data_IF_143779476457
#
_entry.id   IF_143779476457
#
_cell.length_a   1.000
_cell.length_b   1.000
_cell.length_c   1.000
_cell.angle_alpha   90.00
_cell.angle_beta   90.00
_cell.angle_gamma   90.00
#
_symmetry.space_group_name_H-M   'P 1'
#
loop_
_entity.id
_entity.type
_entity.pdbx_description
1 polymer ?
#
# COMPACT_ATOMS: atom_id res chain seq x y z
N UNK A 1 21.33 -5.49 45.72
CA UNK A 1 21.01 -5.45 44.45
C UNK A 1 20.57 -6.59 43.68
N UNK A 2 19.26 -6.97 43.43
CA UNK A 2 18.78 -8.28 43.35
C UNK A 2 17.97 -7.94 41.67
N UNK A 3 18.57 -8.45 41.15
CA UNK A 3 18.01 -8.30 39.58
C UNK A 3 16.91 -9.30 39.36
N UNK A 4 15.46 -8.67 39.03
CA UNK A 4 14.90 -9.53 38.31
C UNK A 4 14.69 -9.93 36.78
N UNK A 5 14.17 -11.05 36.97
CA UNK A 5 13.96 -11.98 35.24
C UNK A 5 12.90 -10.78 34.30
N UNK A 6 13.34 -11.09 33.18
CA UNK A 6 12.01 -10.70 31.88
C UNK A 6 10.86 -11.10 32.22
N UNK A 7 10.03 -10.71 32.38
CA UNK A 7 8.79 -10.75 32.01
C UNK A 7 8.24 -11.72 30.89
N UNK A 8 7.16 -12.66 31.86
CA UNK A 8 6.92 -13.81 31.06
C UNK A 8 6.06 -13.92 29.62
N UNK A 9 6.11 -14.77 28.81
CA UNK A 9 5.19 -14.70 27.72
C UNK A 9 3.59 -14.83 27.79
N UNK A 10 3.29 -13.82 27.46
CA UNK A 10 1.63 -13.71 27.52
C UNK A 10 1.10 -14.60 26.60
N UNK A 11 0.61 -16.12 26.94
CA UNK A 11 0.33 -17.06 26.19
C UNK A 11 -1.34 -17.48 26.21
N UNK A 12 -2.12 -17.02 24.78
CA UNK A 12 -3.14 -17.45 25.07
C UNK A 12 -3.58 -19.47 24.97
N UNK A 13 -4.98 -19.72 25.03
CA UNK A 13 -4.81 -20.78 25.74
C UNK A 13 -4.63 -22.01 24.95
N UNK A 14 -4.29 -21.87 24.38
CA UNK A 14 -3.49 -23.29 23.51
C UNK A 14 -2.06 -23.64 23.19
N UNK A 15 -1.00 -22.33 23.69
CA UNK A 15 0.22 -22.40 23.99
C UNK A 15 0.65 -22.79 22.74
N UNK A 16 0.07 -23.14 21.51
CA UNK A 16 1.07 -23.23 20.65
C UNK A 16 1.48 -22.15 19.46
N UNK A 17 2.49 -22.39 19.24
CA UNK A 17 3.21 -21.19 17.89
C UNK A 17 2.03 -21.27 16.75
N UNK A 18 1.67 -20.20 16.09
CA UNK A 18 1.16 -20.71 14.85
C UNK A 18 1.47 -21.57 13.97
N UNK A 19 2.86 -21.61 13.63
CA UNK A 19 4.08 -22.71 13.15
C UNK A 19 3.50 -23.56 13.46
N UNK A 20 3.56 -24.18 14.49
CA UNK A 20 2.94 -25.71 15.32
C UNK A 20 1.20 -25.91 15.05
N UNK A 21 0.53 -25.11 14.66
CA UNK A 21 -0.56 -25.16 14.36
C UNK A 21 -0.72 -25.73 12.72
N UNK A 22 0.32 -25.18 12.02
CA UNK A 22 0.62 -25.43 10.60
C UNK A 22 0.89 -26.68 10.41
N UNK A 23 1.76 -27.16 11.51
CA UNK A 23 2.18 -28.48 11.66
C UNK A 23 4.02 -28.30 10.91
N UNK A 24 4.36 -27.07 10.86
CA UNK A 24 5.86 -26.46 10.65
C UNK A 24 6.35 -26.70 11.72
N UNK A 25 7.56 -27.33 11.66
CA UNK A 25 8.40 -27.16 13.10
C UNK A 25 9.61 -26.02 12.47
N UNK A 26 10.32 -26.13 13.66
CA UNK A 26 12.04 -25.28 13.37
C UNK A 26 12.36 -25.55 12.10
N UNK A 27 12.69 -26.83 12.15
CA UNK A 27 13.57 -27.79 10.92
C UNK A 27 12.74 -27.47 9.59
N UNK A 28 11.38 -27.25 9.72
CA UNK A 28 10.83 -27.22 7.88
C UNK A 28 11.50 -26.30 7.11
N UNK A 29 11.70 -26.75 5.77
CA UNK A 29 12.28 -25.91 4.86
C UNK A 29 11.44 -24.87 4.00
N UNK A 30 11.53 -23.57 4.83
CA UNK A 30 10.47 -22.49 4.85
C UNK A 30 10.70 -21.62 3.35
N UNK A 31 11.69 -22.10 2.61
CA UNK A 31 12.09 -21.96 1.21
C UNK A 31 11.16 -23.14 0.00
N UNK A 32 10.47 -23.90 0.86
CA UNK A 32 9.66 -24.37 -0.49
C UNK A 32 8.55 -23.80 -0.98
N UNK A 33 8.16 -23.69 -2.32
CA UNK A 33 7.01 -23.16 -2.77
C UNK A 33 5.72 -23.56 -2.23
N UNK A 34 5.57 -24.92 -1.99
CA UNK A 34 4.59 -25.09 -1.27
C UNK A 34 4.32 -24.46 0.27
N UNK A 35 5.26 -24.26 0.85
CA UNK A 35 5.36 -24.00 2.43
C UNK A 35 5.14 -22.70 2.37
N UNK A 36 5.81 -21.73 1.36
CA UNK A 36 5.69 -20.77 1.20
C UNK A 36 3.95 -20.47 1.02
N UNK A 37 3.45 -20.85 0.20
CA UNK A 37 2.03 -20.44 -0.42
C UNK A 37 0.98 -20.83 0.76
N UNK A 38 1.33 -21.72 1.97
CA UNK A 38 0.80 -22.30 2.60
C UNK A 38 0.50 -20.91 3.79
N UNK A 39 1.62 -20.54 4.10
CA UNK A 39 2.28 -19.33 5.23
C UNK A 39 1.47 -18.30 4.69
N UNK A 40 1.45 -18.19 3.41
CA UNK A 40 0.76 -16.63 2.83
C UNK A 40 -0.38 -17.28 2.77
N UNK A 41 -1.12 -17.80 2.26
CA UNK A 41 -2.55 -18.35 2.99
C UNK A 41 -2.74 -18.00 3.94
N UNK A 42 -2.32 -18.03 5.01
CA UNK A 42 -2.40 -18.13 6.75
C UNK A 42 -2.12 -16.54 6.77
N UNK A 43 -1.53 -15.73 6.05
CA UNK A 43 -1.35 -14.43 6.52
C UNK A 43 -2.46 -13.86 6.00
N UNK A 44 -2.99 -14.54 5.04
CA UNK A 44 -4.36 -13.50 3.93
C UNK A 44 -5.49 -13.75 5.18
N UNK A 45 -5.54 -14.93 5.45
CA UNK A 45 -6.23 -15.33 6.48
C UNK A 45 -6.58 -14.32 7.94
N UNK A 46 -5.44 -14.58 8.38
CA UNK A 46 -4.87 -13.49 9.59
C UNK A 46 -5.45 -12.36 8.99
N UNK A 47 -5.20 -11.53 8.24
CA UNK A 47 -5.59 -9.86 7.45
C UNK A 47 -7.06 -10.05 7.31
N UNK A 48 -7.61 -10.82 6.88
CA UNK A 48 -9.26 -11.10 6.69
C UNK A 48 -9.47 -11.27 8.08
N UNK A 49 -9.14 -11.80 9.10
CA UNK A 49 -9.45 -11.61 10.30
C UNK A 49 -9.67 -10.55 11.11
N UNK A 50 -8.64 -10.38 11.28
CA UNK A 50 -8.47 -8.55 11.54
C UNK A 50 -9.69 -7.74 10.89
N UNK A 51 -9.51 -7.57 9.68
CA UNK A 51 -10.19 -6.70 8.60
C UNK A 51 -11.80 -7.01 9.24
N UNK A 52 -12.54 -8.05 9.54
CA UNK A 52 -13.95 -8.61 10.75
C UNK A 52 -13.53 -8.01 11.90
N UNK A 53 -12.55 -8.16 12.65
CA UNK A 53 -12.73 -7.85 13.86
C UNK A 53 -12.82 -6.12 14.08
N UNK A 54 -12.07 -5.86 12.91
CA UNK A 54 -12.29 -4.39 13.59
C UNK A 54 -13.26 -3.33 12.73
N UNK A 55 -14.16 -4.13 12.24
CA UNK A 55 -15.63 -3.78 11.75
C UNK A 55 -16.39 -4.14 12.68
N UNK A 56 -16.44 -5.32 13.25
CA UNK A 56 -16.90 -5.31 14.74
C UNK A 56 -17.03 -5.04 16.17
N UNK A 57 -15.31 -4.31 16.14
CA UNK A 57 -14.97 -3.23 17.31
C UNK A 57 -15.29 -1.97 16.79
N UNK A 58 -15.80 -1.24 15.70
CA UNK A 58 -16.47 -0.14 14.97
C UNK A 58 -17.79 -0.30 15.69
N UNK A 59 -18.25 -1.65 15.00
CA UNK A 59 -19.75 -1.58 15.45
C UNK A 59 -20.02 -1.42 16.75
N UNK A 60 -19.66 -2.29 17.86
CA UNK A 60 -19.34 -1.92 19.40
C UNK A 60 -18.76 -0.47 19.81
N UNK A 61 -18.02 0.08 19.12
CA UNK A 61 -17.59 1.79 19.59
C UNK A 61 -19.04 2.56 19.60
N UNK A 62 -19.75 2.18 18.43
CA UNK A 62 -20.98 2.92 17.73
C UNK A 62 -22.14 2.82 18.92
N UNK A 63 -22.28 1.54 19.31
CA UNK A 63 -23.28 0.86 20.06
C UNK A 63 -23.01 1.93 21.61
N UNK A 64 -21.45 1.65 21.90
CA UNK A 64 -21.13 1.91 23.03
C UNK A 64 -21.82 3.64 23.15
N UNK A 65 -21.56 4.42 22.20
CA UNK A 65 -21.84 6.02 21.81
C UNK A 65 -23.21 6.28 21.98
N UNK A 66 -24.09 4.93 21.57
CA UNK A 66 -25.48 5.31 21.42
C UNK A 66 -26.34 4.75 22.75
N UNK A 67 -25.67 4.05 23.42
CA UNK A 67 -26.31 3.21 24.74
C UNK A 67 -26.13 4.62 26.20
N UNK A 68 -27.50 4.53 26.84
CA UNK A 68 -27.61 5.11 28.11
C UNK A 68 -27.71 4.00 29.10
N UNK A 69 -28.20 2.80 28.66
CA UNK A 69 -28.42 2.03 29.86
C UNK A 69 -27.23 1.47 30.59
N UNK A 70 -27.43 1.24 31.85
CA UNK A 70 -25.66 0.72 32.64
C UNK A 70 -25.75 -0.52 32.18
N UNK A 71 -26.63 -1.14 32.07
CA UNK A 71 -26.36 -2.52 32.08
C UNK A 71 -26.12 -3.08 30.29
N UNK A 72 -26.66 -2.23 29.81
CA UNK A 72 -26.41 -2.76 28.31
C UNK A 72 -24.82 -1.55 28.26
N UNK A 73 -24.11 -0.80 28.90
CA UNK A 73 -23.26 -0.32 28.30
C UNK A 73 -22.32 -1.27 29.10
N UNK A 74 -22.19 -2.16 30.15
CA UNK A 74 -21.47 -3.30 30.66
C UNK A 74 -21.28 -3.99 29.60
N UNK A 75 -22.35 -4.78 28.78
CA UNK A 75 -22.39 -5.81 28.00
C UNK A 75 -21.47 -5.10 26.91
N UNK A 76 -21.20 -4.13 26.11
CA UNK A 76 -20.89 -3.38 24.85
C UNK A 76 -19.45 -3.22 25.54
N UNK A 77 -18.63 -2.57 26.77
CA UNK A 77 -17.70 -2.36 26.98
C UNK A 77 -16.86 -3.93 27.43
N UNK A 78 -17.99 -5.19 27.88
CA UNK A 78 -17.54 -6.39 27.77
C UNK A 78 -16.95 -7.35 25.82
N UNK A 79 -18.11 -6.08 25.18
CA UNK A 79 -17.55 -6.68 23.23
C UNK A 79 -16.39 -6.33 23.92
N UNK A 80 -15.89 -4.75 23.61
CA UNK A 80 -14.84 -4.33 23.13
C UNK A 80 -13.90 -5.01 23.39
N UNK A 81 -13.93 -4.99 25.20
CA UNK A 81 -12.19 -5.82 25.44
C UNK A 81 -12.53 -7.03 24.62
N UNK A 82 -12.97 -8.12 24.31
CA UNK A 82 -12.97 -8.94 23.87
C UNK A 82 -12.41 -8.99 22.04
N UNK A 83 -13.09 -7.83 21.50
CA UNK A 83 -12.55 -7.64 20.54
C UNK A 83 -11.06 -7.11 20.01
N UNK A 84 -10.82 -6.21 21.75
CA UNK A 84 -9.20 -5.94 21.58
C UNK A 84 -8.35 -6.97 21.95
N UNK A 85 -8.47 -8.14 22.52
CA UNK A 85 -7.75 -9.21 23.37
C UNK A 85 -8.04 -10.21 21.54
N UNK A 86 -9.11 -9.91 21.11
CA UNK A 86 -8.90 -10.59 19.92
C UNK A 86 -8.01 -10.32 18.34
N UNK A 87 -7.83 -8.81 18.47
CA UNK A 87 -7.13 -8.32 17.27
C UNK A 87 -5.55 -7.88 18.48
N UNK A 88 -5.23 -7.84 19.52
CA UNK A 88 -3.69 -8.36 19.93
C UNK A 88 -3.13 -9.61 19.61
N UNK A 89 -4.55 -10.72 20.02
CA UNK A 89 -3.75 -11.83 19.51
C UNK A 89 -3.17 -11.83 18.06
N UNK A 90 -3.99 -11.58 16.80
CA UNK A 90 -4.41 -12.02 15.39
C UNK A 90 -2.79 -11.23 14.98
N UNK A 91 -2.78 -10.18 15.79
CA UNK A 91 -1.73 -9.12 15.33
C UNK A 91 0.00 -10.05 15.67
N UNK A 92 -0.32 -10.68 16.88
CA UNK A 92 1.44 -11.51 17.36
C UNK A 92 0.98 -12.90 16.51
N UNK A 93 -0.31 -13.23 15.79
CA UNK A 93 0.08 -14.11 15.18
C UNK A 93 0.76 -13.59 13.98
N UNK A 94 0.65 -12.72 12.96
CA UNK A 94 0.71 -12.07 11.74
C UNK A 94 1.96 -11.91 11.97
N UNK A 95 2.59 -11.40 13.15
CA UNK A 95 4.53 -10.21 12.87
C UNK A 95 5.08 -12.19 12.99
N UNK A 96 4.27 -13.01 13.99
CA UNK A 96 5.35 -14.53 14.19
C UNK A 96 5.28 -14.74 12.82
N UNK A 97 4.03 -14.89 11.94
CA UNK A 97 4.99 -15.19 10.77
C UNK A 97 5.41 -14.39 9.64
N UNK A 98 5.77 -13.09 9.67
CA UNK A 98 6.32 -11.76 9.40
C UNK A 98 7.96 -12.73 9.53
N UNK A 99 7.87 -12.67 11.20
CA UNK A 99 9.60 -12.85 11.76
C UNK A 99 9.99 -13.88 11.02
N UNK A 100 9.81 -14.71 10.53
CA UNK A 100 10.10 -16.25 10.42
C UNK A 100 11.01 -15.92 8.50
N UNK A 101 10.64 -15.43 8.02
CA UNK A 101 10.71 -14.88 6.65
C UNK A 101 12.21 -14.19 7.00
N UNK A 102 12.93 -13.51 7.79
CA UNK A 102 13.91 -12.39 8.37
C UNK A 102 14.81 -13.47 8.35
N UNK A 103 14.70 -14.40 9.45
CA UNK A 103 15.66 -15.03 10.42
C UNK A 103 16.36 -16.50 9.57
N UNK A 104 15.67 -17.22 8.52
CA UNK A 104 15.95 -18.27 8.00
C UNK A 104 16.85 -17.44 6.85
N UNK A 105 16.63 -16.13 6.31
CA UNK A 105 17.88 -15.61 5.13
C UNK A 105 19.40 -15.39 5.39
N UNK A 106 19.89 -15.85 6.30
CA UNK A 106 21.34 -15.83 6.55
C UNK A 106 21.67 -16.91 7.87
N UNK A 107 22.60 -17.43 7.70
CA UNK A 107 23.32 -18.86 8.49
C UNK A 107 23.14 -19.85 7.46
N UNK A 108 23.60 -20.98 6.94
CA UNK A 108 25.49 -20.86 7.37
C UNK A 108 26.30 -21.58 6.09
N UNK A 109 27.62 -20.42 5.31
CA UNK A 109 28.61 -21.34 4.92
C UNK A 109 29.75 -20.41 4.54
N UNK A 110 30.88 -20.92 5.12
CA UNK A 110 32.42 -21.11 4.86
C UNK A 110 32.90 -19.31 4.71
N UNK A 111 34.13 -19.38 5.13
CA UNK A 111 35.60 -18.53 4.64
C UNK A 111 35.74 -19.25 3.25
N UNK A 112 35.46 -18.05 2.90
CA UNK A 112 35.89 -18.14 1.40
C UNK A 112 35.38 -16.48 0.74
N UNK A 113 36.16 -15.53 0.31
CA UNK A 113 35.79 -14.27 -0.16
C UNK A 113 35.26 -15.41 -1.33
N UNK A 114 34.47 -15.17 -2.23
CA UNK A 114 34.43 -14.09 -3.89
C UNK A 114 33.12 -13.52 -3.70
N UNK A 115 32.99 -12.47 -4.07
CA UNK A 115 32.04 -11.43 -4.87
C UNK A 115 30.48 -11.43 -4.62
N UNK A 116 30.49 -10.48 -4.23
CA UNK A 116 28.87 -9.72 -3.74
C UNK A 116 27.31 -10.56 -4.53
N UNK A 117 26.99 -10.97 -3.79
CA UNK A 117 25.21 -11.18 -3.96
C UNK A 117 24.27 -10.33 -3.51
N UNK A 118 24.67 -8.94 -3.67
CA UNK A 118 23.80 -7.74 -3.25
C UNK A 118 22.80 -7.14 -4.04
N UNK A 119 23.24 -7.98 -5.58
CA UNK A 119 21.96 -6.92 -6.53
C UNK A 119 20.45 -7.65 -6.96
N UNK A 120 20.21 -8.69 -6.40
CA UNK A 120 19.00 -9.04 -6.99
C UNK A 120 17.86 -8.78 -5.63
N UNK A 121 18.15 -8.65 -4.06
CA UNK A 121 17.04 -8.03 -3.38
C UNK A 121 17.12 -6.15 -3.21
N UNK A 122 18.77 -5.59 -4.02
CA UNK A 122 18.04 -4.12 -4.19
C UNK A 122 17.36 -3.95 -5.55
N UNK A 123 17.38 -4.17 -6.29
CA UNK A 123 16.91 -4.09 -7.73
C UNK A 123 15.41 -4.54 -7.17
N UNK A 124 14.92 -5.49 -6.75
CA UNK A 124 13.78 -5.93 -6.48
C UNK A 124 13.12 -4.73 -5.85
N UNK A 125 13.66 -4.26 -4.50
CA UNK A 125 13.28 -3.20 -3.77
C UNK A 125 13.25 -1.76 -4.40
N UNK A 126 13.73 -1.27 -5.89
CA UNK A 126 14.06 -0.84 -6.41
C UNK A 126 13.07 -0.28 -7.23
N UNK A 127 12.46 -1.45 -7.92
CA UNK A 127 11.41 -1.80 -8.76
C UNK A 127 9.84 -1.51 -7.66
N UNK A 128 9.82 -2.00 -6.78
CA UNK A 128 8.56 -1.90 -5.84
C UNK A 128 8.65 -0.40 -5.56
N UNK A 129 9.49 0.50 -5.25
CA UNK A 129 9.54 1.24 -5.15
C UNK A 129 9.11 2.84 -6.37
N UNK A 130 9.71 1.91 -7.38
CA UNK A 130 8.91 2.66 -8.51
C UNK A 130 7.67 2.42 -8.52
N UNK A 131 6.85 1.07 -8.53
CA UNK A 131 5.48 0.99 -8.78
C UNK A 131 5.02 1.23 -7.95
N UNK A 132 5.15 1.50 -6.55
CA UNK A 132 4.80 2.63 -5.33
C UNK A 132 4.58 4.18 -6.22
N UNK A 133 5.38 5.06 -6.73
CA UNK A 133 5.60 6.34 -7.13
C UNK A 133 4.44 6.35 -8.40
N UNK A 134 4.24 5.51 -9.05
CA UNK A 134 3.58 5.45 -10.01
C UNK A 134 2.23 4.93 -9.91
N UNK A 135 1.52 4.13 -8.94
CA UNK A 135 0.11 4.41 -8.26
C UNK A 135 0.24 5.71 -7.68
N UNK A 136 1.00 6.20 -6.73
CA UNK A 136 0.94 7.77 -6.18
C UNK A 136 0.55 8.54 -7.12
N UNK A 137 1.28 8.56 -8.64
CA UNK A 137 1.02 9.50 -9.53
C UNK A 137 0.06 9.14 -9.98
N UNK A 138 -0.60 8.14 -10.32
CA UNK A 138 -2.06 8.17 -10.83
C UNK A 138 -3.02 8.64 -9.99
N UNK A 139 -2.99 8.18 -9.36
CA UNK A 139 -4.17 9.09 -7.60
C UNK A 139 -4.04 10.66 -7.96
N UNK A 140 -2.95 11.02 -8.03
CA UNK A 140 -2.84 12.93 -8.14
C UNK A 140 -2.97 13.06 -9.24
N UNK A 141 -3.14 12.37 -10.69
CA UNK A 141 -3.69 12.63 -12.13
C UNK A 141 -5.04 12.53 -12.02
N UNK A 142 -6.14 11.72 -10.89
CA UNK A 142 -7.64 11.71 -11.12
C UNK A 142 -7.87 13.00 -10.30
N UNK A 143 -7.10 13.10 -9.18
CA UNK A 143 -7.41 14.15 -8.41
C UNK A 143 -7.23 15.60 -8.63
N UNK A 144 -6.59 15.48 -9.72
CA UNK A 144 -5.79 16.86 -10.86
C UNK A 144 -6.93 17.09 -11.96
N UNK A 145 -7.88 15.74 -12.41
CA UNK A 145 -8.55 15.61 -13.27
C UNK A 145 -10.02 16.07 -12.50
N UNK A 146 -10.41 16.00 -11.43
CA UNK A 146 -11.44 15.77 -10.81
C UNK A 146 -11.55 16.98 -10.63
N UNK A 147 -10.07 17.67 -9.65
CA UNK A 147 -10.62 19.17 -9.70
C UNK A 147 -10.46 20.27 -10.48
N UNK A 148 -10.46 19.87 -12.03
CA UNK A 148 -10.06 20.49 -12.94
C UNK A 148 -11.71 20.46 -13.80
N UNK A 149 -12.42 19.28 -13.60
CA UNK A 149 -14.18 18.97 -13.78
C UNK A 149 -14.67 19.96 -12.90
N UNK A 150 -14.50 19.95 -11.53
CA UNK A 150 -14.92 21.33 -10.72
C UNK A 150 -15.10 22.46 -10.61
N UNK A 151 -14.42 23.10 -11.57
CA UNK A 151 -13.90 24.47 -11.39
C UNK A 151 -14.57 25.08 -12.44
N UNK A 152 -15.32 24.73 -13.48
CA UNK A 152 -15.92 25.87 -14.17
C UNK A 152 -17.44 25.36 -13.61
N UNK A 153 -17.57 24.49 -12.39
CA UNK A 153 -19.18 24.44 -11.51
C UNK A 153 -19.31 25.86 -10.59
N UNK A 154 -17.78 25.91 -10.48
CA UNK A 154 -18.07 27.32 -9.36
C UNK A 154 -17.34 28.56 -10.06
N UNK A 155 -17.50 28.59 -11.35
CA UNK A 155 -17.06 29.97 -12.26
C UNK A 155 -17.72 31.11 -12.12
N UNK A 156 -19.23 30.63 -12.27
CA UNK A 156 -20.14 31.40 -12.65
C UNK A 156 -20.98 31.77 -11.32
N UNK A 157 -20.65 31.36 -10.40
CA UNK A 157 -21.46 31.41 -8.68
C UNK A 157 -21.26 32.56 -7.73
N UNK A 158 -22.17 32.53 -7.46
CA UNK A 158 -22.24 33.35 -5.88
C UNK A 158 -20.95 33.47 -4.93
N UNK A 159 -21.12 34.34 -4.48
CA UNK A 159 -20.04 35.04 -3.23
C UNK A 159 -19.51 33.75 -2.80
N UNK A 160 -20.28 32.90 -1.87
CA UNK A 160 -20.32 31.26 -1.66
C UNK A 160 -19.37 30.69 -2.02
N UNK A 161 -19.42 30.33 -3.82
CA UNK A 161 -19.11 29.77 -4.53
C UNK A 161 -17.55 30.49 -4.88
N UNK A 162 -17.21 31.64 -4.83
CA UNK A 162 -16.07 32.17 -5.00
C UNK A 162 -15.00 31.49 -4.33
N UNK A 163 -15.24 31.18 -2.29
CA UNK A 163 -14.35 30.20 -1.65
C UNK A 163 -14.20 29.06 -2.00
N UNK A 164 -15.43 28.50 -2.65
CA UNK A 164 -14.94 26.98 -3.19
C UNK A 164 -14.30 26.58 -4.65
N UNK A 165 -13.98 27.90 -5.33
CA UNK A 165 -13.39 27.78 -6.11
C UNK A 165 -12.32 28.51 -6.03
N UNK A 166 -11.81 29.04 -4.93
CA UNK A 166 -10.57 29.27 -4.33
C UNK A 166 -9.68 28.36 -4.01
N UNK A 167 -10.72 27.68 -2.75
CA UNK A 167 -9.60 25.83 -2.29
C UNK A 167 -10.01 24.95 -3.75
N UNK A 168 -10.41 25.30 -5.07
CA UNK A 168 -10.31 24.18 -6.09
C UNK A 168 -9.51 24.75 -6.52
N UNK A 169 -9.07 26.11 -6.58
CA UNK A 169 -7.73 26.48 -7.39
C UNK A 169 -6.69 26.14 -6.54
N UNK A 170 -6.62 26.37 -5.11
CA UNK A 170 -5.26 25.87 -4.73
C UNK A 170 -5.42 24.49 -4.97
N UNK A 171 -6.01 23.32 -4.49
CA UNK A 171 -5.92 21.63 -4.83
C UNK A 171 -5.23 21.12 -6.18
N UNK A 172 -5.89 22.65 -7.42
CA UNK A 172 -5.49 22.32 -8.38
C UNK A 172 -4.16 22.39 -8.57
N UNK A 173 -3.38 23.60 -7.84
CA UNK A 173 -1.64 24.26 -8.15
C UNK A 173 -1.04 22.63 -7.12
N UNK A 174 -1.34 22.72 -5.65
CA UNK A 174 -1.36 21.53 -4.85
C UNK A 174 -0.68 20.11 -5.61
N UNK A 175 -1.96 19.81 -6.64
CA UNK A 175 -1.74 18.40 -6.92
C UNK A 175 -0.94 18.57 -8.54
N UNK A 176 -0.87 20.00 -8.73
CA UNK A 176 0.29 19.43 -10.00
C UNK A 176 1.76 20.02 -9.75
N UNK A 177 1.85 20.56 -8.52
CA UNK A 177 3.16 20.30 -7.48
C UNK A 177 3.32 18.96 -7.39
N UNK A 178 2.74 18.23 -6.41
CA UNK A 178 2.78 17.06 -6.27
C UNK A 178 3.18 15.93 -7.91
N UNK A 179 1.91 16.30 -8.35
CA UNK A 179 2.69 15.32 -9.82
C UNK A 179 3.85 15.53 -10.24
N UNK A 180 4.66 16.64 -10.22
CA UNK A 180 6.36 16.84 -10.53
C UNK A 180 7.12 16.78 -9.75
N UNK A 181 6.55 16.39 -8.63
CA UNK A 181 7.71 15.65 -6.83
C UNK A 181 7.86 14.45 -7.51
N UNK A 182 6.57 13.48 -7.62
CA UNK A 182 6.27 12.50 -7.90
C UNK A 182 7.01 11.95 -9.13
N UNK A 183 6.94 12.69 -10.46
CA UNK A 183 7.92 12.43 -11.57
C UNK A 183 9.34 12.49 -11.63
N UNK A 184 9.77 13.24 -10.75
CA UNK A 184 11.12 13.18 -10.29
C UNK A 184 11.39 12.56 -9.72
N UNK A 185 10.97 12.28 -8.62
CA UNK A 185 10.91 10.79 -7.72
C UNK A 185 11.22 9.50 -8.60
N UNK A 186 10.57 9.02 -9.55
CA UNK A 186 10.54 8.53 -10.60
C UNK A 186 12.11 8.40 -11.60
N UNK A 187 11.65 9.12 -12.34
CA UNK A 187 13.50 9.55 -12.58
C UNK A 187 14.52 9.19 -12.31
N UNK A 188 14.90 9.86 -10.82
CA UNK A 188 15.70 9.77 -9.95
C UNK A 188 16.01 8.41 -9.42
N UNK A 189 14.51 7.37 -8.94
CA UNK A 189 14.70 6.13 -9.10
C UNK A 189 15.30 5.19 -9.93
N UNK A 190 15.03 5.49 -11.16
CA UNK A 190 15.35 4.89 -12.58
C UNK A 190 16.60 4.71 -12.50
N UNK A 191 17.53 6.09 -12.25
CA UNK A 191 18.27 6.27 -12.81
C UNK A 191 19.31 5.77 -11.97
N UNK A 192 18.87 5.43 -10.38
CA UNK A 192 19.56 4.53 -9.26
C UNK A 192 19.37 3.69 -9.59
N UNK A 193 18.72 2.70 -10.35
CA UNK A 193 18.36 1.21 -10.99
C UNK A 193 19.67 0.90 -12.36
N UNK A 194 20.09 2.50 -12.96
CA UNK A 194 20.63 2.22 -13.97
C UNK A 194 22.04 2.25 -13.67
N UNK A 195 22.82 2.76 -12.58
CA UNK A 195 23.88 3.53 -12.38
C UNK A 195 24.95 1.91 -11.33
N UNK A 196 24.01 0.63 -11.10
CA UNK A 196 24.20 -0.67 -10.92
C UNK A 196 24.77 -1.25 -11.60
N UNK A 197 24.48 -1.15 -13.10
CA UNK A 197 24.62 -2.26 -14.16
C UNK A 197 25.94 -1.95 -14.99
N UNK A 198 26.91 -1.04 -14.55
CA UNK A 198 28.02 -0.66 -14.93
C UNK A 198 29.34 -1.82 -14.52
N UNK A 199 29.07 -2.77 -14.65
CA UNK A 199 29.98 -3.64 -14.70
C UNK A 199 29.72 -4.94 -15.66
N UNK A 200 29.18 -5.06 -16.31
CA UNK A 200 29.51 -5.63 -17.54
C UNK A 200 28.44 -5.20 -19.03
N UNK A 201 29.26 -4.86 -20.01
CA UNK A 201 29.05 -5.31 -21.54
C UNK A 201 28.11 -5.12 -22.22
N UNK A 202 27.70 -4.06 -23.29
CA UNK A 202 27.12 -4.65 -24.74
C UNK A 202 26.11 -3.88 -25.09
N UNK A 203 26.00 -2.73 -25.20
CA UNK A 203 25.18 -2.24 -26.87
C UNK A 203 23.70 -2.84 -26.94
N UNK A 204 22.52 -2.45 -26.60
CA UNK A 204 21.60 -1.93 -27.54
C UNK A 204 20.07 -1.75 -26.79
N UNK A 205 20.33 0.10 -27.65
CA UNK A 205 18.99 0.52 -28.12
C UNK A 205 18.77 1.56 -26.71
N UNK A 206 18.88 2.85 -25.82
CA UNK A 206 18.20 3.29 -25.15
C UNK A 206 16.66 4.54 -25.89
N UNK A 207 16.49 3.76 -27.60
CA UNK A 207 15.83 4.79 -28.12
C UNK A 207 13.92 4.27 -27.86
N UNK A 208 14.01 3.47 -27.75
CA UNK A 208 12.68 2.41 -27.69
C UNK A 208 11.50 2.93 -26.26
N UNK A 209 11.93 3.53 -25.45
CA UNK A 209 11.18 3.61 -24.36
C UNK A 209 10.97 4.66 -24.30
N UNK A 210 11.49 5.83 -24.87
CA UNK A 210 11.42 7.41 -25.13
C UNK A 210 10.10 7.70 -25.97
N UNK A 211 10.16 7.05 -27.25
CA UNK A 211 8.83 7.15 -27.76
C UNK A 211 7.79 6.85 -27.09
N UNK A 212 7.60 6.00 -26.45
CA UNK A 212 6.38 5.45 -25.63
C UNK A 212 5.71 6.49 -24.66
N UNK A 213 7.03 7.36 -24.07
CA UNK A 213 6.73 8.25 -23.46
C UNK A 213 5.89 9.55 -23.90
N UNK A 214 6.25 9.59 -25.22
CA UNK A 214 6.00 10.83 -26.19
C UNK A 214 5.18 10.99 -27.09
N UNK A 215 4.30 9.40 -26.50
CA UNK A 215 3.12 8.99 -27.07
C UNK A 215 1.64 9.19 -26.87
N UNK A 216 1.39 10.05 -26.14
CA UNK A 216 -0.03 10.12 -25.53
C UNK A 216 -0.15 11.54 -25.53
N UNK A 217 -0.03 11.82 -26.80
CA UNK A 217 -1.21 12.91 -27.51
C UNK A 217 -2.72 12.76 -27.63
N UNK A 218 -2.69 14.60 -26.71
CA UNK A 218 -4.12 14.57 -26.68
C UNK A 218 -5.07 13.82 -27.29
N UNK A 219 -6.41 12.79 -26.44
CA UNK A 219 -7.65 12.63 -26.53
C UNK A 219 -8.51 13.75 -25.44
N UNK A 220 -8.84 15.22 -26.43
CA UNK A 220 -9.32 16.10 -25.66
C UNK A 220 -9.70 17.03 -27.16
N UNK A 221 -10.51 16.96 -27.92
CA UNK A 221 -10.91 17.64 -28.20
C UNK A 221 -11.99 17.53 -29.31
N UNK A 222 -13.54 18.17 -29.10
CA UNK A 222 -15.39 18.08 -29.69
C UNK A 222 -15.88 17.28 -29.61
N UNK A 223 -16.60 17.37 -28.57
CA UNK A 223 -18.02 17.35 -28.92
C UNK A 223 -18.85 18.64 -28.18
N UNK A 224 -18.71 20.07 -29.07
CA UNK A 224 -19.47 21.03 -28.50
C UNK A 224 -20.07 21.73 -30.22
N UNK A 225 -21.16 21.57 -30.08
CA UNK A 225 -22.18 22.14 -31.09
C UNK A 225 -22.27 21.84 -32.85
N UNK A 226 -23.27 21.67 -33.16
CA UNK A 226 -23.33 21.71 -34.57
C UNK A 226 -24.54 20.92 -35.18
N UNK A 227 -25.95 22.03 -35.49
CA UNK A 227 -26.66 21.44 -35.79
C UNK A 227 -26.67 21.26 -37.28
N UNK A 228 -27.20 20.11 -38.34
CA UNK A 228 -27.55 20.32 -39.62
C UNK A 228 -28.25 21.06 -39.91
N UNK A 229 -28.24 22.50 -40.34
CA UNK A 229 -29.24 23.34 -40.97
C UNK A 229 -28.41 23.48 -42.37
N UNK A 230 -29.07 23.33 -43.61
CA UNK A 230 -29.29 23.66 -44.51
C UNK A 230 -27.67 23.35 -45.84
N UNK A 231 -27.97 21.84 -46.00
CA UNK A 231 -26.92 21.77 -47.98
C UNK A 231 -28.41 22.15 -49.06
N UNK A 232 -28.18 23.16 -49.32
CA UNK A 232 -29.32 23.90 -51.10
C UNK A 232 -28.50 23.13 -51.67
N UNK A 233 -29.19 22.80 -52.83
CA UNK A 233 -28.70 22.93 -54.36
C UNK A 233 -28.93 21.00 -55.02
N UNK A 234 -29.68 20.85 -55.33
CA UNK A 234 -30.57 21.02 -56.57
C UNK A 234 -32.20 20.29 -56.32
#
# INVERSE_FOLDING_TARGET
>A
SCWAPPAGRLLDPDGLSVLEQLGLDQNSDFSDSSVQQLLDEHREKIRREIRKELKIKEGAENLRRATTDKRNAQQVESQLRTSNRRLEALHAQLQELDAHIVVKGGEESKDECPRSPGAESRTSAHKERIAALERQLNIELKVKQGVENMIPIYANGSTKDKKMLQTAQQMLQDSKTKIDIIRMQIRKAVQATAQTEDTQGGSETPLLVLLSISGIKHQTHSQRHGRPTLALWL
#
